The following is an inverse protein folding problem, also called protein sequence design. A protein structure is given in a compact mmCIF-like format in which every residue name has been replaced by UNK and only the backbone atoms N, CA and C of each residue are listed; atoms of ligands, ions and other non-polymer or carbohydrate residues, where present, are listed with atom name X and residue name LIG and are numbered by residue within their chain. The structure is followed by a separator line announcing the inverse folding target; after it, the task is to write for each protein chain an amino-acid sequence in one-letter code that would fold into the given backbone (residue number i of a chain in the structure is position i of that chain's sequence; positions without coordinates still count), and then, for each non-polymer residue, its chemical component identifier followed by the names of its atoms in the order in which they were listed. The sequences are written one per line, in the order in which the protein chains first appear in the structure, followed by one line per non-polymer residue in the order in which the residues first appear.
data_IF_887035997699
#
_entry.id   IF_887035997699
#
_cell.length_a   1.000
_cell.length_b   1.000
_cell.length_c   1.000
_cell.angle_alpha   90.00
_cell.angle_beta   90.00
_cell.angle_gamma   90.00
#
_symmetry.space_group_name_H-M   'P 1'
#
loop_
_entity.id
_entity.type
_entity.pdbx_description
1 polymer ?
#
# COMPACT_ATOMS: atom_id res chain seq x y z
N UNK A 1 8.47 11.39 -6.74
CA UNK A 1 9.77 11.29 -6.19
C UNK A 1 10.09 11.36 -4.97
N UNK A 2 10.72 10.75 -3.82
CA UNK A 2 10.04 10.83 -2.57
C UNK A 2 11.75 11.34 -2.18
N UNK A 3 12.14 11.99 -1.02
CA UNK A 3 13.43 12.39 -0.34
C UNK A 3 13.41 11.58 0.51
N UNK A 4 15.15 11.20 0.62
CA UNK A 4 15.31 10.54 1.30
C UNK A 4 15.16 10.66 3.14
N UNK A 5 14.49 12.02 3.30
CA UNK A 5 14.10 12.33 4.44
C UNK A 5 12.67 11.48 4.77
N UNK A 6 12.02 11.42 3.99
CA UNK A 6 10.85 11.08 3.97
C UNK A 6 10.36 9.95 4.11
N UNK A 7 11.86 9.25 4.10
CA UNK A 7 11.58 7.17 5.00
C UNK A 7 11.86 7.47 6.19
N UNK A 8 12.41 8.42 7.03
CA UNK A 8 12.83 8.64 8.45
C UNK A 8 11.43 9.38 8.76
N UNK A 9 10.89 10.50 8.36
CA UNK A 9 9.61 11.03 9.21
C UNK A 9 8.10 9.77 8.47
N UNK A 10 8.14 9.01 7.73
CA UNK A 10 7.20 7.80 8.15
C UNK A 10 7.71 6.50 8.22
N UNK A 11 8.69 6.25 9.78
CA UNK A 11 9.33 5.08 9.46
C UNK A 11 8.34 4.50 10.49
N UNK A 12 7.31 4.73 10.93
CA UNK A 12 6.23 4.47 11.61
C UNK A 12 5.10 3.32 10.50
N UNK A 13 5.04 4.15 9.73
CA UNK A 13 4.12 3.81 8.26
C UNK A 13 4.73 2.57 7.66
N UNK A 14 6.07 3.01 7.21
CA UNK A 14 6.96 2.06 6.86
C UNK A 14 7.02 0.58 7.63
N UNK A 15 7.00 0.39 8.79
CA UNK A 15 7.25 -0.74 9.42
C UNK A 15 5.56 -1.13 9.70
N UNK A 16 4.44 -0.60 9.70
CA UNK A 16 3.35 -1.19 9.49
C UNK A 16 2.87 -1.76 7.79
N UNK A 17 3.50 -1.49 6.59
CA UNK A 17 4.02 -1.98 5.40
C UNK A 17 4.43 -3.10 5.64
N UNK A 18 5.78 -2.91 6.28
CA UNK A 18 6.56 -4.39 6.29
C UNK A 18 5.62 -5.51 7.16
N UNK A 19 5.36 -5.34 8.80
CA UNK A 19 4.29 -6.31 9.34
C UNK A 19 3.24 -6.44 8.51
N UNK A 20 2.60 -5.66 8.03
CA UNK A 20 1.53 -6.13 6.90
C UNK A 20 1.69 -7.01 5.57
N UNK A 21 2.87 -6.95 5.54
CA UNK A 21 3.77 -8.04 4.20
C UNK A 21 3.87 -9.35 4.48
N UNK A 22 4.52 -9.49 6.01
CA UNK A 22 5.12 -10.44 6.48
C UNK A 22 3.79 -11.09 7.00
N UNK A 23 2.31 -10.58 7.45
CA UNK A 23 1.06 -11.06 7.54
C UNK A 23 0.44 -12.28 6.50
N UNK A 24 1.10 -11.65 5.51
CA UNK A 24 0.35 -11.88 4.22
C UNK A 24 1.26 -13.04 3.13
N UNK A 25 2.56 -12.71 3.95
CA UNK A 25 3.18 -13.68 3.19
C UNK A 25 3.68 -12.73 1.42
N UNK A 26 3.94 -11.57 1.73
CA UNK A 26 4.24 -10.76 0.43
C UNK A 26 6.03 -10.89 0.39
N UNK A 27 6.23 -11.39 -0.99
CA UNK A 27 8.35 -10.65 -1.10
C UNK A 27 7.91 -9.35 -1.04
N UNK A 28 9.83 -9.64 -1.62
CA UNK A 28 10.40 -7.96 -1.32
C UNK A 28 9.75 -7.09 -2.62
N UNK A 29 9.53 -7.47 -3.62
CA UNK A 29 8.65 -6.83 -4.58
C UNK A 29 7.56 -6.04 -4.47
N UNK A 30 6.65 -6.88 -3.55
CA UNK A 30 5.43 -6.45 -3.44
C UNK A 30 5.28 -5.34 -1.84
N UNK A 31 6.45 -5.65 -1.20
CA UNK A 31 6.64 -4.99 -0.40
C UNK A 31 7.66 -3.61 -0.78
N UNK A 32 8.65 -3.39 -1.87
CA UNK A 32 8.90 -2.27 -2.42
C UNK A 32 7.77 -1.34 -3.38
N UNK A 33 7.42 -2.17 -4.23
CA UNK A 33 6.37 -1.56 -4.67
C UNK A 33 4.96 -0.77 -3.23
N UNK A 34 4.59 -1.24 -2.46
CA UNK A 34 3.61 -0.91 -1.30
C UNK A 34 4.31 0.53 -0.81
N UNK A 35 5.75 0.50 -0.77
CA UNK A 35 6.41 1.40 -0.01
C UNK A 35 6.47 2.54 -0.69
N UNK A 36 6.91 2.52 -2.10
CA UNK A 36 6.93 3.59 -3.02
C UNK A 36 6.09 4.34 -3.36
N UNK A 37 4.89 3.48 -3.20
CA UNK A 37 3.83 4.01 -3.76
C UNK A 37 3.24 5.05 -2.38
N UNK A 38 3.51 4.50 -1.31
CA UNK A 38 2.95 5.36 0.07
C UNK A 38 3.57 6.46 0.02
N UNK A 39 4.83 6.23 -0.44
CA UNK A 39 5.94 7.63 -0.08
C UNK A 39 5.62 8.47 -1.55
N UNK A 40 5.05 8.51 -2.23
CA UNK A 40 4.58 8.71 -3.23
C UNK A 40 3.45 9.45 -3.36
N UNK A 41 2.63 9.42 -2.84
CA UNK A 41 1.14 10.09 -2.25
C UNK A 41 0.42 9.78 -0.61
N UNK A 42 1.69 10.30 0.00
CA UNK A 42 1.59 9.96 1.34
C UNK A 42 0.21 11.74 1.11
N UNK A 43 -0.46 11.64 2.58
CA UNK A 43 -1.74 12.25 2.87
C UNK A 43 -1.03 13.07 4.01
N UNK A 44 -1.44 14.45 4.12
CA UNK A 44 -0.95 15.13 5.43
C UNK A 44 -1.82 14.11 6.57
N UNK A 45 -3.07 13.90 6.56
CA UNK A 45 -3.41 13.56 8.16
C UNK A 45 -3.86 12.17 8.14
N UNK A 46 -3.28 11.28 9.06
CA UNK A 46 -3.21 10.20 9.46
C UNK A 46 -3.87 8.93 9.29
N UNK A 47 -5.25 9.49 9.54
CA UNK A 47 -6.33 8.27 9.15
C UNK A 47 -6.48 8.17 7.20
N UNK A 48 -6.33 9.52 6.49
CA UNK A 48 -5.75 9.49 5.38
C UNK A 48 -4.48 8.66 5.13
N UNK A 49 -3.51 8.59 5.80
CA UNK A 49 -2.25 7.56 5.40
C UNK A 49 -2.55 6.42 6.23
N UNK A 50 -3.29 6.22 6.89
CA UNK A 50 -3.59 4.70 7.26
C UNK A 50 -4.05 3.87 6.39
N UNK A 51 -4.99 5.02 5.74
CA UNK A 51 -6.07 4.20 4.55
C UNK A 51 -4.99 3.96 2.99
N UNK A 52 -4.19 4.83 3.01
CA UNK A 52 -3.62 4.98 1.72
C UNK A 52 -2.36 3.86 1.91
N UNK A 53 -1.80 3.74 3.23
CA UNK A 53 -0.60 2.57 3.37
C UNK A 53 -1.48 1.25 3.34
N UNK A 54 -2.75 0.83 3.27
CA UNK A 54 -3.37 -0.17 3.30
C UNK A 54 -3.72 -0.50 1.65
N UNK A 55 -4.10 0.35 1.22
CA UNK A 55 -4.33 0.15 0.03
C UNK A 55 -3.14 -0.07 -0.96
N UNK A 56 -1.90 1.09 -0.68
CA UNK A 56 -0.82 0.42 -1.09
C UNK A 56 0.04 -0.56 -1.12
N UNK A 57 -0.22 -1.39 0.26
CA UNK A 57 -0.06 -3.32 -0.18
C UNK A 57 -1.09 -3.74 -0.64
N UNK A 58 -2.57 -3.11 -1.16
CA UNK A 58 -3.23 -4.56 -2.02
C UNK A 58 -2.42 -3.58 -3.29
N UNK A 59 -2.29 -2.42 -3.83
CA UNK A 59 -1.71 -2.02 -4.82
C UNK A 59 -0.19 -3.09 -5.43
N UNK A 60 0.95 -2.47 -3.83
CA UNK A 60 2.24 -3.42 -4.34
C UNK A 60 1.89 -4.94 -4.85
N UNK A 61 1.01 -5.92 -3.99
CA UNK A 61 0.73 -6.90 -4.04
C UNK A 61 0.34 -7.34 -5.25
N UNK A 62 -0.49 -6.49 -5.96
CA UNK A 62 -1.41 -6.52 -7.79
C UNK A 62 -0.09 -6.69 -8.25
N UNK A 63 0.23 -5.80 -8.03
CA UNK A 63 1.96 -5.60 -9.38
C UNK A 63 2.86 -6.30 -9.20
N UNK A 64 3.04 -7.27 -8.10
CA UNK A 64 3.85 -7.78 -7.92
C UNK A 64 3.64 -9.74 -8.55
N UNK A 65 2.27 -9.55 -9.13
CA UNK A 65 1.73 -10.55 -8.96
C UNK A 65 1.37 -11.95 -7.79
N UNK A 66 1.72 -11.37 -6.48
CA UNK A 66 1.66 -11.69 -5.49
C UNK A 66 0.38 -11.38 -5.17
N UNK A 67 -0.85 -11.30 -5.40
CA UNK A 67 -2.33 -11.06 -5.06
C UNK A 67 -2.97 -11.57 -3.91
N UNK A 68 -3.27 -10.88 -3.17
CA UNK A 68 -4.38 -11.19 -2.14
C UNK A 68 -5.57 -10.46 -1.98
N UNK A 69 -6.49 -10.66 -1.69
CA UNK A 69 -7.96 -10.62 -1.34
C UNK A 69 -7.73 -8.90 -0.84
N UNK A 70 -8.74 -7.78 -0.63
CA UNK A 70 -8.67 -6.59 -0.15
C UNK A 70 -9.14 -7.17 1.23
N UNK A 71 -9.79 -8.08 1.62
CA UNK A 71 -10.73 -8.39 2.53
C UNK A 71 -9.01 -9.03 4.17
N UNK A 72 -8.22 -9.53 2.91
CA UNK A 72 -6.91 -9.94 3.64
C UNK A 72 -6.24 -8.93 3.87
N UNK A 73 -6.11 -7.80 3.10
CA UNK A 73 -5.21 -6.89 3.56
C UNK A 73 -5.90 -6.11 4.37
N UNK A 74 -7.16 -5.79 4.30
CA UNK A 74 -8.11 -5.20 5.36
C UNK A 74 -7.93 -5.74 6.60
N UNK A 75 -7.81 -7.30 7.40
CA UNK A 75 -6.93 -7.91 7.81
C UNK A 75 -5.90 -7.47 8.41
N UNK A 76 -5.30 -7.54 7.85
CA UNK A 76 -3.53 -7.27 7.45
C UNK A 76 -3.73 -5.92 8.49
N UNK A 77 -4.04 -4.83 8.40
CA UNK A 77 -3.75 -3.34 8.35
C UNK A 77 -4.75 -2.62 9.28
N UNK A 78 -5.70 -3.24 10.02
CA UNK A 78 -6.94 -3.09 10.40
C UNK A 78 -7.47 -1.86 10.15
N UNK A 79 -7.63 -2.16 8.84
CA UNK A 79 -8.70 -1.46 7.93
C UNK A 79 -10.10 -2.08 7.37
N UNK A 80 -10.85 -0.69 7.20
CA UNK A 80 -12.34 -1.65 6.29
C UNK A 80 -11.70 -1.94 5.05
N UNK A 81 -12.33 -3.23 4.28
CA UNK A 81 -12.10 -3.46 3.00
C UNK A 81 -12.79 -2.55 1.68
N UNK A 82 -13.48 -1.75 2.61
CA UNK A 82 -14.40 -0.66 1.67
C UNK A 82 -13.45 0.41 1.53
N UNK A 83 -12.61 0.69 2.34
CA UNK A 83 -11.34 1.69 2.32
C UNK A 83 -10.51 1.71 1.60
N UNK A 84 -10.04 -0.07 1.52
CA UNK A 84 -8.77 -0.33 0.22
C UNK A 84 -9.25 -0.04 -1.05
N UNK A 85 -11.29 -0.84 -1.18
CA UNK A 85 -12.04 -0.59 -2.45
C UNK A 85 -11.99 1.03 -2.87
N UNK A 86 -12.14 1.59 -2.12
CA UNK A 86 -12.51 2.65 -2.54
C UNK A 86 -10.85 3.80 -3.27
N UNK A 87 -9.88 3.35 -3.10
CA UNK A 87 -8.51 3.99 -3.10
C UNK A 87 -7.90 3.56 -4.08
N UNK A 88 -7.82 1.70 -4.28
CA UNK A 88 -6.79 1.07 -4.98
C UNK A 88 -6.67 1.67 -6.76
N UNK A 89 -7.26 1.73 -7.21
CA UNK A 89 -7.37 2.21 -8.40
C UNK A 89 -6.85 3.82 -8.78
N UNK A 90 -7.22 4.88 -8.14
CA UNK A 90 -6.67 5.57 -8.06
C UNK A 90 -5.11 5.87 -7.67
N UNK A 91 -4.62 4.77 -6.91
CA UNK A 91 -3.27 4.69 -6.78
C UNK A 91 -2.71 4.01 -7.71
N UNK A 92 -2.91 2.88 -7.84
CA UNK A 92 -3.01 2.21 -9.62
C UNK A 92 -2.24 3.32 -10.71
N UNK A 93 -4.11 4.22 -10.83
CA UNK A 93 -3.68 5.34 -11.74
C UNK A 93 -2.19 6.26 -11.65
N UNK A 94 -1.83 6.85 -10.43
CA UNK A 94 -0.59 7.57 -10.06
C UNK A 94 0.19 7.08 -10.25
N UNK A 95 0.52 5.27 -9.77
CA UNK A 95 1.59 4.37 -10.14
C UNK A 95 2.06 4.21 -11.25
N UNK A 96 1.29 5.11 -12.52
CA UNK A 96 1.27 4.89 -13.71
C UNK A 96 0.98 3.44 -14.25
N UNK A 97 0.47 2.32 -13.58
CA UNK A 97 0.22 0.88 -13.73
C UNK A 97 -1.11 0.93 -14.64
N UNK A 98 -1.64 0.28 -15.02
CA UNK A 98 -2.82 -0.09 -15.73
C UNK A 98 -3.78 -1.42 -14.41
N UNK A 99 -4.93 -1.37 -14.74
CA UNK A 99 -5.47 -1.95 -14.06
C UNK A 99 -5.89 -3.70 -14.15
N UNK A 100 -5.11 -4.31 -14.20
CA UNK A 100 -5.59 -5.69 -14.45
C UNK A 100 -7.43 -5.52 -15.38
N UNK A 101 -7.65 -6.12 -16.25
CA UNK A 101 -8.47 -6.18 -17.20
C UNK A 101 -9.53 -7.09 -16.93
N UNK A 102 -10.10 -7.87 -15.89
CA UNK A 102 -10.73 -8.67 -15.43
C UNK A 102 -12.16 -8.00 -14.86
#
# INVERSE_FOLDING_TARGET
MYRASDRIEHDEWLSDIEAASDRLDLGTAARSHAVDLFLSTVPEEDRSKQATMAASVYVGALVAGEERSQSAVAEATDVSRLTIQQRWKDLLETAGLEAPGW
#
